data_IF_237388590139
#
_entry.id   IF_237388590139
#
_cell.length_a   1.000
_cell.length_b   1.000
_cell.length_c   1.000
_cell.angle_alpha   90.00
_cell.angle_beta   90.00
_cell.angle_gamma   90.00
#
_symmetry.space_group_name_H-M   'P 1'
#
loop_
_entity.id
_entity.type
_entity.pdbx_description
1 polymer ?
#
# COMPACT_ATOMS: atom_id res chain seq x y z
N UNK A 1 4.12 -24.88 22.59
CA UNK A 1 4.86 -23.76 21.24
C UNK A 1 4.28 -22.11 21.69
N UNK A 2 4.96 -21.53 21.06
CA UNK A 2 4.77 -19.95 21.28
C UNK A 2 3.85 -19.71 19.59
N UNK A 3 2.80 -19.41 19.39
CA UNK A 3 2.60 -18.66 17.87
C UNK A 3 2.97 -17.95 17.68
N UNK A 4 3.68 -17.68 16.34
CA UNK A 4 3.94 -16.68 15.83
C UNK A 4 2.96 -16.07 15.09
N UNK A 5 2.77 -14.50 14.74
CA UNK A 5 2.05 -13.72 14.34
C UNK A 5 2.40 -13.58 13.03
N UNK A 6 1.85 -13.80 11.87
CA UNK A 6 1.89 -13.19 10.52
C UNK A 6 0.97 -12.73 10.13
N UNK A 7 1.66 -10.94 9.88
CA UNK A 7 0.80 -10.10 9.07
C UNK A 7 1.13 -9.75 8.29
N UNK A 8 0.18 -9.73 7.01
CA UNK A 8 0.48 -10.29 5.54
C UNK A 8 0.28 -8.62 5.14
N UNK A 9 1.18 -7.79 4.16
CA UNK A 9 1.08 -6.71 3.37
C UNK A 9 1.08 -6.70 1.92
N UNK A 10 0.54 -6.16 1.25
CA UNK A 10 0.29 -6.17 0.18
C UNK A 10 1.02 -4.77 -1.13
N UNK A 11 1.27 -3.67 0.14
CA UNK A 11 2.22 -2.72 -0.33
C UNK A 11 3.31 -2.22 0.05
N UNK A 12 4.11 -2.77 -1.38
CA UNK A 12 5.65 -2.82 -0.74
C UNK A 12 6.33 -1.88 -0.59
N UNK A 13 5.80 -0.56 -0.87
CA UNK A 13 5.63 1.00 -0.05
C UNK A 13 5.82 0.92 1.27
N UNK A 14 4.63 0.56 2.24
CA UNK A 14 4.81 0.26 3.64
C UNK A 14 5.98 -1.16 3.92
N UNK A 15 6.19 -1.71 3.79
CA UNK A 15 7.01 -2.91 3.69
C UNK A 15 8.85 -2.27 3.56
N UNK A 16 8.66 -1.46 2.85
CA UNK A 16 9.82 -0.70 2.29
C UNK A 16 10.44 0.54 3.58
N UNK A 17 8.82 1.47 3.53
CA UNK A 17 9.07 1.96 4.89
C UNK A 17 9.40 1.57 6.11
N UNK A 18 8.83 0.63 6.84
CA UNK A 18 9.24 -0.01 7.54
C UNK A 18 10.47 -0.30 7.89
N UNK A 19 11.19 -0.97 6.64
CA UNK A 19 12.63 -1.33 6.62
C UNK A 19 13.42 -0.60 6.66
N UNK A 20 13.03 1.00 6.24
CA UNK A 20 14.62 2.14 6.31
C UNK A 20 14.49 2.18 7.81
N UNK A 21 15.69 2.68 7.75
CA UNK A 21 16.66 3.03 8.75
C UNK A 21 16.29 4.90 9.06
N UNK A 22 16.19 5.44 7.89
CA UNK A 22 15.98 6.94 8.23
C UNK A 22 14.41 7.81 7.68
N UNK A 23 13.29 7.36 8.74
CA UNK A 23 12.37 7.71 8.98
C UNK A 23 11.36 8.69 9.76
N UNK A 24 11.00 9.99 8.78
CA UNK A 24 10.94 11.12 9.19
C UNK A 24 9.35 10.91 9.82
N UNK A 25 8.37 10.21 9.91
CA UNK A 25 6.70 10.17 9.83
C UNK A 25 6.95 9.31 11.25
N UNK A 26 6.16 10.02 12.28
CA UNK A 26 6.31 9.55 13.53
C UNK A 26 5.55 8.45 13.45
N UNK A 27 4.28 7.96 12.80
CA UNK A 27 3.59 6.59 12.71
C UNK A 27 4.03 5.45 12.28
N UNK A 28 4.99 5.50 11.35
CA UNK A 28 6.16 4.86 11.23
C UNK A 28 7.41 4.15 12.18
N UNK A 29 8.06 5.65 12.83
CA UNK A 29 8.94 4.92 13.80
C UNK A 29 7.90 4.65 15.41
N UNK A 30 6.67 4.92 15.27
CA UNK A 30 5.96 4.24 15.95
C UNK A 30 5.99 2.68 15.87
N UNK A 31 5.37 2.49 14.85
CA UNK A 31 4.80 0.94 14.29
C UNK A 31 6.85 -0.18 14.32
N UNK A 32 7.55 0.98 14.12
CA UNK A 32 9.06 0.32 13.89
C UNK A 32 9.19 0.01 15.58
N UNK A 33 8.66 0.48 16.14
CA UNK A 33 8.97 0.25 18.17
C UNK A 33 8.17 -1.00 18.24
N UNK A 34 7.01 -0.97 17.98
CA UNK A 34 6.20 -1.89 17.98
C UNK A 34 6.42 -3.13 18.09
N UNK A 35 7.27 -3.18 16.28
CA UNK A 35 7.36 -4.56 15.83
C UNK A 35 8.81 -5.10 16.37
N UNK A 36 9.53 -4.00 16.86
CA UNK A 36 11.09 -4.15 17.83
C UNK A 36 10.35 -5.08 19.16
N UNK A 37 9.61 -4.07 19.96
CA UNK A 37 9.10 -4.90 21.36
C UNK A 37 8.32 -6.24 20.79
N UNK A 38 7.81 -6.81 19.93
CA UNK A 38 7.09 -7.59 19.48
C UNK A 38 7.68 -8.21 18.75
N UNK A 39 9.22 -9.38 19.09
CA UNK A 39 9.43 -10.90 18.46
C UNK A 39 8.75 -11.65 17.86
N UNK A 40 7.73 -11.86 17.83
CA UNK A 40 6.55 -12.61 17.91
C UNK A 40 5.76 -12.18 16.33
N UNK A 41 6.17 -11.10 15.84
CA UNK A 41 5.51 -10.61 15.07
C UNK A 41 5.96 -10.74 13.77
N UNK A 42 5.84 -11.13 12.82
CA UNK A 42 6.08 -11.53 11.78
C UNK A 42 5.82 -10.68 10.70
N UNK A 43 6.37 -9.85 9.91
CA UNK A 43 5.65 -9.13 8.18
C UNK A 43 6.24 -9.78 6.74
N UNK A 44 4.98 -10.37 6.46
CA UNK A 44 4.86 -10.97 5.48
C UNK A 44 4.97 -10.38 4.24
N UNK A 45 5.39 -10.32 2.92
CA UNK A 45 4.97 -9.47 1.77
C UNK A 45 3.93 -10.54 1.01
N UNK A 46 2.92 -9.96 0.27
CA UNK A 46 1.84 -10.70 -0.39
C UNK A 46 1.78 -10.09 -1.56
N UNK A 47 2.23 -10.67 -3.00
CA UNK A 47 1.98 -9.73 -4.18
C UNK A 47 0.22 -9.32 -4.04
N UNK A 48 0.07 -7.99 -4.58
CA UNK A 48 -1.38 -8.06 -5.06
C UNK A 48 -1.73 -8.08 -6.22
N UNK A 49 -3.01 -8.64 -6.59
CA UNK A 49 -3.80 -9.62 -7.82
C UNK A 49 -3.00 -11.04 -7.90
N UNK A 50 -2.80 -11.58 -7.14
CA UNK A 50 -2.87 -13.19 -7.29
C UNK A 50 -4.14 -13.68 -6.64
N UNK A 51 -4.96 -13.08 -7.08
CA UNK A 51 -6.38 -13.90 -6.72
C UNK A 51 -6.43 -13.60 -5.08
N UNK A 52 -5.98 -13.02 -4.31
CA UNK A 52 -6.35 -13.18 -2.83
C UNK A 52 -7.23 -12.24 -2.62
N UNK A 53 -8.87 -12.96 -2.40
CA UNK A 53 -10.18 -12.59 -2.15
C UNK A 53 -10.33 -10.99 -1.21
N UNK A 54 -9.66 -11.55 0.16
CA UNK A 54 -9.05 -10.39 1.44
C UNK A 54 -8.58 -9.19 0.87
N UNK A 55 -7.48 -9.32 -0.07
CA UNK A 55 -6.80 -8.02 -0.31
C UNK A 55 -7.82 -7.28 -1.10
N UNK A 56 -8.79 -8.11 -2.01
CA UNK A 56 -9.81 -7.35 -2.90
C UNK A 56 -10.50 -7.02 -2.40
N UNK A 57 -11.32 -7.28 -1.18
CA UNK A 57 -11.70 -6.62 -0.19
C UNK A 57 -11.75 -5.54 0.38
N UNK A 58 -10.31 -5.56 0.90
CA UNK A 58 -9.79 -4.24 1.54
C UNK A 58 -9.46 -3.01 0.67
N UNK A 59 -9.29 -3.38 -0.56
CA UNK A 59 -8.73 -2.50 -1.64
C UNK A 59 -10.20 -1.39 -2.32
N UNK A 60 -11.16 -2.61 -2.28
CA UNK A 60 -12.67 -1.83 -2.32
C UNK A 60 -13.27 -1.46 -1.47
N UNK A 61 -13.00 -1.52 0.44
CA UNK A 61 -13.80 -1.17 1.18
C UNK A 61 -12.81 0.30 1.17
N UNK A 62 -11.35 0.48 0.91
CA UNK A 62 -10.41 1.50 1.22
C UNK A 62 -11.40 2.49 0.36
N UNK A 63 -11.61 2.18 -0.96
CA UNK A 63 -12.20 2.74 -2.46
C UNK A 63 -13.95 3.65 -2.47
N UNK A 64 -14.43 2.67 -1.25
CA UNK A 64 -15.74 3.03 -0.77
C UNK A 64 -15.84 3.85 0.55
N UNK A 65 -15.02 4.03 1.62
CA UNK A 65 -14.78 4.87 2.20
C UNK A 65 -14.12 6.03 2.26
N UNK A 66 -13.43 5.98 0.40
CA UNK A 66 -13.22 7.76 0.42
C UNK A 66 -13.97 8.20 -0.42
N UNK A 67 -15.88 7.95 -0.79
CA UNK A 67 -16.32 8.04 -1.78
C UNK A 67 -18.12 8.74 -0.74
N UNK A 68 -17.45 9.09 0.43
CA UNK A 68 -18.62 10.25 1.38
C UNK A 68 -18.00 11.64 1.28
N UNK A 69 -17.12 11.81 0.01
CA UNK A 69 -16.89 13.02 -0.32
C UNK A 69 -17.63 13.48 -2.11
N UNK A 70 -18.28 14.63 -2.23
CA UNK A 70 -19.13 15.03 -3.19
C UNK A 70 -18.56 14.51 -4.16
N UNK A 71 -19.06 13.70 -4.94
CA UNK A 71 -18.21 12.90 -6.21
C UNK A 71 -18.64 14.01 -6.99
N UNK A 72 -17.74 15.02 -7.33
CA UNK A 72 -17.00 15.62 -8.70
C UNK A 72 -17.01 14.06 -9.32
N UNK A 73 -17.94 14.49 -10.45
CA UNK A 73 -18.53 13.08 -11.68
C UNK A 73 -17.10 13.18 -12.35
N UNK A 74 -16.34 12.86 -12.34
CA UNK A 74 -15.17 12.77 -13.49
C UNK A 74 -15.53 11.40 -14.43
N UNK A 75 -16.00 11.79 -15.26
CA UNK A 75 -16.06 10.42 -16.25
C UNK A 75 -15.22 9.14 -16.11
N UNK A 76 -14.27 9.59 -15.58
CA UNK A 76 -13.22 8.44 -15.54
C UNK A 76 -12.27 8.59 -14.01
N UNK A 77 -12.16 7.79 -12.96
CA UNK A 77 -11.44 7.66 -12.12
C UNK A 77 -10.26 7.97 -11.94
N UNK A 78 -9.50 8.41 -10.83
CA UNK A 78 -8.50 9.34 -10.46
C UNK A 78 -7.02 7.97 -11.27
N UNK A 79 -7.29 6.64 -10.76
CA UNK A 79 -6.63 5.91 -11.41
C UNK A 79 -6.61 5.99 -12.65
N UNK A 80 -7.42 5.99 -13.95
CA UNK A 80 -7.17 6.22 -15.02
C UNK A 80 -6.83 7.18 -15.84
N UNK A 81 -6.98 8.44 -15.46
CA UNK A 81 -6.05 9.50 -15.43
C UNK A 81 -4.75 9.27 -15.17
N UNK A 82 -3.92 9.03 -13.70
CA UNK A 82 -2.76 8.88 -13.75
C UNK A 82 -2.71 7.80 -14.32
N UNK A 83 -2.92 6.79 -14.76
CA UNK A 83 -2.42 5.94 -16.05
C UNK A 83 -2.02 6.45 -16.95
N UNK A 84 -2.65 6.90 -17.94
CA UNK A 84 -2.76 7.89 -18.90
C UNK A 84 -1.81 8.53 -19.10
N UNK A 85 -1.62 9.54 -18.04
CA UNK A 85 -0.25 10.63 -17.88
C UNK A 85 1.36 9.66 -17.75
N UNK A 86 1.09 8.62 -17.04
CA UNK A 86 2.17 7.62 -16.54
C UNK A 86 2.73 6.84 -17.99
N UNK A 87 1.39 6.26 -19.00
CA UNK A 87 1.87 5.85 -20.33
C UNK A 87 2.45 6.67 -21.34
N UNK A 88 1.81 7.77 -21.56
CA UNK A 88 2.40 9.19 -22.00
C UNK A 88 3.58 9.62 -21.65
N UNK A 89 4.04 9.89 -20.48
CA UNK A 89 5.03 10.08 -20.05
C UNK A 89 6.66 9.10 -19.81
N UNK A 90 5.73 7.73 -20.01
CA UNK A 90 7.25 6.67 -19.71
C UNK A 90 7.82 6.93 -21.04
N UNK A 91 7.34 6.67 -22.26
CA UNK A 91 8.48 6.43 -23.38
C UNK A 91 9.45 7.81 -23.51
N UNK A 92 8.61 9.04 -23.18
CA UNK A 92 9.43 10.54 -23.56
C UNK A 92 10.24 10.47 -22.20
N UNK A 93 10.32 10.13 -21.37
CA UNK A 93 11.54 9.91 -20.81
C UNK A 93 12.49 8.66 -20.73
N UNK A 94 12.16 8.09 -21.65
CA UNK A 94 13.61 6.95 -21.95
C UNK A 94 13.89 7.01 -23.50
N UNK A 95 13.34 8.80 -24.03
CA UNK A 95 14.01 8.85 -25.51
C UNK A 95 15.28 10.08 -25.09
N UNK A 96 14.82 10.46 -24.11
CA UNK A 96 16.24 11.44 -23.25
C UNK A 96 17.12 10.88 -22.63
#
# INVERSE_FOLDING_TARGET
>A
MIEKINIWSNRESRLQALKSFYVKSKIIQEAQMTLLENTRIRLCWVKAHIGIQDNEIEDTLAKESTRDGIPASLPFPKCYLKNQLLQLSLPLWQAE
#
